data_IF_996027722879
#
_entry.id   IF_996027722879
#
_cell.length_a   1.000
_cell.length_b   1.000
_cell.length_c   1.000
_cell.angle_alpha   90.00
_cell.angle_beta   90.00
_cell.angle_gamma   90.00
#
_symmetry.space_group_name_H-M   'P 1'
#
loop_
_entity.id
_entity.type
_entity.pdbx_description
1 polymer ?
#
# COMPACT_ATOMS: atom_id res chain seq x y z
N UNK A 1 -28.83 -33.73 -28.81
CA UNK A 1 -28.35 -34.33 -27.41
C UNK A 1 -27.10 -32.68 -27.42
N UNK A 2 -27.94 -32.41 -26.20
CA UNK A 2 -27.05 -31.69 -25.73
C UNK A 2 -25.43 -31.85 -24.82
N UNK A 3 -24.33 -30.96 -25.66
CA UNK A 3 -23.70 -30.31 -25.09
C UNK A 3 -23.60 -29.56 -24.37
N UNK A 4 -23.86 -30.35 -22.64
CA UNK A 4 -23.63 -29.75 -21.42
C UNK A 4 -22.12 -29.04 -21.13
N UNK A 5 -21.17 -28.33 -22.08
CA UNK A 5 -20.09 -27.75 -21.37
C UNK A 5 -20.88 -26.87 -19.98
N UNK A 6 -20.51 -27.97 -18.81
CA UNK A 6 -20.03 -27.59 -18.07
C UNK A 6 -19.13 -26.02 -17.95
N UNK A 7 -19.40 -25.24 -17.99
CA UNK A 7 -18.33 -23.96 -18.12
C UNK A 7 -17.97 -23.42 -16.59
N UNK A 8 -17.15 -24.38 -15.83
CA UNK A 8 -16.57 -24.41 -14.64
C UNK A 8 -15.61 -23.13 -14.38
N UNK A 9 -16.61 -22.15 -14.41
CA UNK A 9 -16.27 -20.75 -13.96
C UNK A 9 -15.44 -20.86 -12.74
N UNK A 10 -14.13 -21.21 -13.15
CA UNK A 10 -13.10 -21.38 -12.45
C UNK A 10 -13.03 -19.94 -11.59
N UNK A 11 -13.42 -20.61 -10.13
CA UNK A 11 -14.02 -19.53 -8.87
C UNK A 11 -12.90 -18.26 -8.81
N UNK A 12 -12.62 -17.62 -8.15
CA UNK A 12 -11.36 -17.14 -7.75
C UNK A 12 -10.72 -17.66 -7.01
N UNK A 13 -9.36 -18.07 -7.00
CA UNK A 13 -8.54 -18.71 -5.70
C UNK A 13 -8.78 -17.40 -4.49
N UNK A 14 -9.31 -18.39 -2.88
CA UNK A 14 -9.96 -17.97 -2.29
C UNK A 14 -8.74 -16.77 -1.80
N UNK A 15 -7.82 -17.72 -2.04
CA UNK A 15 -5.92 -16.69 -1.32
C UNK A 15 -6.25 -15.16 -1.77
N UNK A 16 -6.18 -15.17 -3.69
CA UNK A 16 -6.04 -14.07 -4.19
C UNK A 16 -6.84 -12.92 -4.03
N UNK A 17 -8.35 -13.61 -3.32
CA UNK A 17 -9.66 -12.94 -2.64
C UNK A 17 -9.19 -12.16 -1.34
N UNK A 18 -8.81 -12.86 -0.58
CA UNK A 18 -8.60 -12.63 0.78
C UNK A 18 -7.28 -11.78 0.66
N UNK A 19 -6.15 -11.80 0.00
CA UNK A 19 -5.13 -10.62 -0.55
C UNK A 19 -5.53 -9.62 -0.87
N UNK A 20 -6.60 -9.25 -1.97
CA UNK A 20 -7.25 -8.19 -2.37
C UNK A 20 -7.73 -7.07 -1.69
N UNK A 21 -8.81 -8.16 -0.22
CA UNK A 21 -9.65 -7.21 0.69
C UNK A 21 -8.84 -7.15 1.48
N UNK A 22 -7.65 -7.47 1.97
CA UNK A 22 -6.32 -7.06 2.92
C UNK A 22 -5.87 -5.65 2.43
N UNK A 23 -5.55 -5.81 0.96
CA UNK A 23 -5.36 -4.81 0.48
C UNK A 23 -5.80 -3.55 0.38
N UNK A 24 -7.17 -3.49 0.32
CA UNK A 24 -8.06 -2.72 0.10
C UNK A 24 -8.10 -2.18 1.50
N UNK A 25 -8.48 -2.88 2.24
CA UNK A 25 -8.47 -2.28 3.88
C UNK A 25 -7.11 -1.65 4.62
N UNK A 26 -6.31 -2.54 4.07
CA UNK A 26 -4.57 -1.37 4.14
C UNK A 26 -4.66 0.19 3.79
N UNK A 27 -5.03 0.36 2.49
CA UNK A 27 -5.19 1.05 1.47
C UNK A 27 -5.78 2.30 1.95
N UNK A 28 -7.17 1.83 2.57
CA UNK A 28 -8.46 2.92 3.10
C UNK A 28 -7.36 3.37 4.09
N UNK A 29 -6.55 2.41 5.19
CA UNK A 29 -6.22 2.75 6.30
C UNK A 29 -4.93 3.93 6.45
N UNK A 30 -4.16 3.45 5.33
CA UNK A 30 -3.51 4.45 4.86
C UNK A 30 -3.44 5.90 4.35
N UNK A 31 -4.47 5.52 3.48
CA UNK A 31 -5.30 7.00 3.14
C UNK A 31 -5.94 8.06 4.11
N UNK A 32 -6.71 7.55 5.12
CA UNK A 32 -7.17 7.85 6.33
C UNK A 32 -5.82 8.77 7.20
N UNK A 33 -4.71 7.68 7.57
CA UNK A 33 -3.47 8.11 8.08
C UNK A 33 -2.91 9.47 7.28
N UNK A 34 -3.00 9.18 6.33
CA UNK A 34 -2.31 10.39 5.42
C UNK A 34 -2.54 11.63 5.02
N UNK A 35 -3.91 12.04 5.50
CA UNK A 35 -5.11 12.98 5.44
C UNK A 35 -4.83 13.64 6.78
N UNK A 36 -4.58 12.01 7.66
CA UNK A 36 -4.33 12.74 9.63
C UNK A 36 -3.00 13.64 9.72
N UNK A 37 -2.09 12.93 9.04
CA UNK A 37 -0.78 13.46 9.20
C UNK A 37 -0.49 15.40 7.77
N UNK A 38 -1.33 15.35 6.87
CA UNK A 38 -1.54 16.20 6.05
C UNK A 38 -2.25 17.36 7.18
N UNK A 39 -3.34 16.95 7.50
CA UNK A 39 -3.79 18.19 8.60
C UNK A 39 -3.18 18.55 10.02
N UNK A 40 -2.41 17.68 10.44
CA UNK A 40 -1.37 17.83 11.38
C UNK A 40 -0.28 18.61 11.04
N UNK A 41 0.33 18.53 9.69
CA UNK A 41 1.25 19.12 9.44
C UNK A 41 0.98 20.75 8.90
N UNK A 42 -0.34 20.42 9.07
CA UNK A 42 -0.55 21.87 8.76
C UNK A 42 -0.81 23.30 9.62
N UNK A 43 -1.13 22.67 10.58
CA UNK A 43 -1.11 23.25 12.12
C UNK A 43 0.64 23.59 12.32
N UNK A 44 1.55 23.15 11.77
CA UNK A 44 2.72 23.19 12.25
C UNK A 44 3.87 23.82 11.30
N UNK A 45 2.85 24.74 9.87
CA UNK A 45 3.65 25.29 9.40
C UNK A 45 4.88 24.43 8.43
N UNK A 46 5.23 23.33 8.54
CA UNK A 46 6.58 22.21 8.28
C UNK A 46 6.06 22.25 6.34
N UNK A 47 7.16 22.26 5.64
CA UNK A 47 7.48 22.61 4.63
C UNK A 47 6.84 20.96 3.64
N UNK A 48 7.26 20.51 4.01
CA UNK A 48 7.04 19.09 3.68
C UNK A 48 6.12 18.32 3.05
N UNK A 49 4.95 18.73 2.47
CA UNK A 49 3.47 18.69 1.79
C UNK A 49 3.83 17.36 1.00
N UNK A 50 5.18 17.78 0.13
CA UNK A 50 5.13 16.96 -1.17
C UNK A 50 5.36 15.12 -0.75
N UNK A 51 5.83 15.29 0.66
CA UNK A 51 5.82 13.33 0.83
C UNK A 51 4.00 12.76 1.16
N UNK A 52 3.25 13.78 2.05
CA UNK A 52 2.16 13.20 2.12
C UNK A 52 0.69 13.37 1.02
N UNK A 53 1.43 13.81 -0.46
CA UNK A 53 0.49 13.66 -1.17
C UNK A 53 1.47 12.62 -1.94
N UNK A 54 2.82 12.23 -1.93
CA UNK A 54 3.22 11.37 -2.80
C UNK A 54 2.82 9.69 -1.85
N UNK A 55 2.23 9.67 -0.75
CA UNK A 55 2.04 8.64 0.12
C UNK A 55 0.78 8.25 -0.17
N UNK A 56 -0.09 9.52 -0.71
CA UNK A 56 -1.83 9.44 -0.83
C UNK A 56 -2.15 8.64 -2.29
N UNK A 57 -1.45 9.13 -3.24
CA UNK A 57 -1.05 8.60 -4.46
C UNK A 57 -0.85 7.23 -4.48
N UNK A 58 0.35 6.90 -3.73
CA UNK A 58 0.85 5.05 -3.82
C UNK A 58 -0.21 4.50 -2.94
N UNK A 59 -1.09 4.98 -2.32
CA UNK A 59 -2.20 4.02 -1.79
C UNK A 59 -3.66 4.49 -2.34
N UNK A 60 -3.95 5.16 -3.33
CA UNK A 60 -5.12 5.54 -4.21
C UNK A 60 -4.55 3.57 -5.70
N UNK A 61 -3.50 4.26 -6.04
CA UNK A 61 -2.81 3.33 -7.21
C UNK A 61 -2.73 2.27 -6.69
N UNK A 62 -2.51 1.70 -5.19
CA UNK A 62 -2.69 0.10 -5.12
C UNK A 62 -4.27 -0.35 -4.56
N UNK A 63 -4.82 0.88 -3.87
CA UNK A 63 -6.47 0.51 -4.29
C UNK A 63 -7.09 0.32 -5.54
N UNK A 64 -6.51 1.05 -6.11
CA UNK A 64 -7.30 0.62 -7.71
C UNK A 64 -6.78 -0.76 -8.00
N UNK A 65 -5.54 -0.83 -7.98
CA UNK A 65 -4.55 -2.01 -8.48
C UNK A 65 -6.03 -3.22 -7.86
N UNK A 66 -5.66 -3.28 -6.59
CA UNK A 66 -6.56 -3.89 -5.61
C UNK A 66 -8.23 -4.62 -6.29
N UNK A 67 -8.60 -3.91 -6.57
CA UNK A 67 -10.42 -3.29 -7.40
C UNK A 67 -9.98 -4.05 -8.66
N UNK A 68 -8.68 -3.70 -9.34
CA UNK A 68 -8.66 -4.37 -10.61
C UNK A 68 -8.62 -5.48 -10.65
N UNK A 69 -7.20 -6.36 -9.81
CA UNK A 69 -7.26 -7.86 -9.48
C UNK A 69 -8.42 -8.47 -9.14
N UNK A 70 -9.29 -7.79 -8.13
CA UNK A 70 -10.71 -8.21 -8.08
C UNK A 70 -11.72 -9.12 -9.54
N UNK A 71 -10.82 -7.95 -10.75
CA UNK A 71 -11.93 -8.19 -12.07
C UNK A 71 -11.08 -9.53 -12.60
N UNK A 72 -9.87 -10.11 -11.76
CA UNK A 72 -9.14 -10.83 -12.44
C UNK A 72 -8.31 -10.56 -13.93
N UNK A 73 -7.66 -9.39 -13.85
CA UNK A 73 -7.10 -8.66 -14.64
C UNK A 73 -5.54 -8.42 -13.93
N UNK A 74 -4.11 -9.01 -14.97
CA UNK A 74 -3.03 -9.11 -14.45
C UNK A 74 -2.52 -7.65 -14.59
N UNK A 75 -3.29 -6.87 -15.15
CA UNK A 75 -2.66 -5.19 -15.15
C UNK A 75 -2.82 -4.77 -13.39
N UNK A 76 -3.70 -5.20 -13.21
CA UNK A 76 -3.98 -5.12 -11.39
C UNK A 76 -2.76 -5.51 -10.54
N UNK A 77 -2.25 -6.49 -10.65
CA UNK A 77 -0.68 -6.70 -10.17
C UNK A 77 0.77 -6.07 -10.76
N UNK A 78 0.49 -5.90 -11.65
CA UNK A 78 1.56 -4.78 -12.25
C UNK A 78 1.93 -3.68 -11.82
N UNK A 79 0.55 -2.78 -11.61
CA UNK A 79 -0.02 -1.46 -11.11
C UNK A 79 0.52 -1.58 -9.14
N UNK A 80 0.03 -2.49 -8.96
CA UNK A 80 0.32 -2.54 -7.41
C UNK A 80 1.87 -3.10 -7.02
N UNK A 81 2.51 -3.96 -7.79
CA UNK A 81 3.74 -3.99 -7.68
C UNK A 81 4.21 -2.56 -8.17
N UNK A 82 4.16 -2.01 -8.85
CA UNK A 82 4.86 -0.52 -9.23
C UNK A 82 4.68 0.40 -7.72
N UNK A 83 3.51 0.39 -7.54
CA UNK A 83 2.89 1.42 -6.36
C UNK A 83 3.57 0.90 -5.36
N UNK A 84 3.78 -0.40 -4.66
CA UNK A 84 4.69 -0.63 -3.71
C UNK A 84 5.63 -0.92 -3.57
N UNK A 85 6.36 -0.94 -4.75
CA UNK A 85 8.19 -0.48 -5.12
C UNK A 85 8.24 1.26 -4.23
N UNK A 86 7.40 1.82 -4.97
CA UNK A 86 7.34 3.57 -4.89
C UNK A 86 7.27 3.69 -3.39
N UNK A 87 6.38 2.90 -2.79
CA UNK A 87 5.65 3.33 -1.67
C UNK A 87 6.91 2.72 -0.36
N UNK A 88 7.42 1.81 -0.90
CA UNK A 88 8.95 1.05 -0.20
C UNK A 88 10.07 2.43 -0.09
N UNK A 89 10.11 2.99 -1.09
CA UNK A 89 11.24 4.02 -1.27
C UNK A 89 11.03 5.07 -1.00
N UNK A 90 9.24 5.63 -0.57
CA UNK A 90 9.09 6.92 0.42
C UNK A 90 9.52 6.50 1.67
N UNK A 91 9.36 5.10 2.16
CA UNK A 91 9.16 4.65 3.72
C UNK A 91 10.52 4.80 3.80
N UNK A 92 11.56 4.30 2.69
CA UNK A 92 13.45 4.33 3.12
C UNK A 92 13.60 5.62 3.20
N UNK A 93 12.92 6.49 2.26
CA UNK A 93 13.00 8.40 2.35
C UNK A 93 12.64 8.69 3.79
N UNK A 94 12.02 8.73 4.20
CA UNK A 94 11.30 8.84 5.29
C UNK A 94 11.98 8.79 6.38
N UNK A 95 12.67 7.37 6.61
CA UNK A 95 13.33 6.93 7.47
C UNK A 95 14.39 7.33 7.60
N UNK A 96 14.97 7.72 6.42
CA UNK A 96 16.03 8.16 6.48
C UNK A 96 16.58 9.78 6.66
N UNK A 97 15.18 10.78 6.39
CA UNK A 97 14.90 11.98 6.52
C UNK A 97 14.70 11.79 8.41
N UNK A 98 14.04 11.07 8.52
CA UNK A 98 14.36 11.38 10.11
C UNK A 98 15.13 10.80 11.09
N UNK A 99 16.54 10.06 10.45
CA UNK A 99 17.46 9.93 11.33
C UNK A 99 18.54 10.92 10.72
N UNK A 100 18.47 11.84 9.70
CA UNK A 100 19.34 12.82 10.02
C UNK A 100 19.05 13.99 10.23
N UNK A 101 17.87 14.34 10.18
CA UNK A 101 16.95 16.08 10.60
C UNK A 101 17.46 16.16 12.27
N UNK A 102 18.49 16.98 12.52
CA UNK A 102 18.25 16.91 13.88
C UNK A 102 17.99 18.17 13.96
N UNK A 103 16.46 18.84 13.60
CA UNK A 103 16.30 20.09 13.91
C UNK A 103 14.64 19.74 14.20
N UNK A 104 13.94 20.33 15.39
CA UNK A 104 13.17 21.20 15.40
C UNK A 104 11.62 20.68 15.93
N UNK A 105 11.77 19.34 16.04
CA UNK A 105 10.75 19.19 16.84
C UNK A 105 11.31 18.58 18.20
N UNK A 106 10.56 18.33 19.15
CA UNK A 106 10.59 17.61 20.61
C UNK A 106 11.06 16.17 20.27
N UNK A 107 12.51 15.56 20.89
CA UNK A 107 12.39 13.89 20.02
C UNK A 107 11.96 13.23 20.22
N UNK A 108 10.73 13.28 21.04
CA UNK A 108 9.78 12.63 21.33
C UNK A 108 8.37 12.23 19.80
N UNK A 109 8.17 13.24 19.86
CA UNK A 109 7.84 13.33 18.78
C UNK A 109 7.76 12.71 17.19
N UNK A 110 9.64 12.94 16.93
CA UNK A 110 10.17 11.99 16.07
C UNK A 110 10.27 10.96 15.88
N UNK A 111 10.80 10.18 17.50
CA UNK A 111 10.70 8.89 17.52
C UNK A 111 9.35 7.98 17.16
N UNK A 112 8.44 8.95 17.47
CA UNK A 112 7.41 8.51 17.29
C UNK A 112 6.75 8.52 15.95
N UNK A 113 7.07 9.46 15.37
CA UNK A 113 6.91 9.14 13.63
C UNK A 113 7.98 7.99 13.05
N UNK A 114 8.54 8.24 13.75
CA UNK A 114 9.88 6.94 13.30
C UNK A 114 8.96 5.42 13.48
N UNK A 115 8.85 5.24 14.68
CA UNK A 115 8.08 4.54 15.12
C UNK A 115 7.00 3.13 14.50
N UNK A 116 5.86 5.09 13.87
CA UNK A 116 4.74 4.48 13.25
C UNK A 116 5.38 4.23 12.18
N UNK A 117 6.09 4.78 11.18
CA UNK A 117 6.36 4.58 10.08
C UNK A 117 7.07 2.91 9.95
N UNK A 118 7.84 2.88 10.64
CA UNK A 118 8.29 1.50 10.99
C UNK A 118 6.93 0.27 11.07
N UNK A 119 6.15 0.60 11.79
CA UNK A 119 4.77 -0.52 12.01
C UNK A 119 4.18 -0.64 10.91
N UNK A 120 3.79 0.08 10.44
CA UNK A 120 3.05 0.49 9.27
C UNK A 120 4.00 -0.30 7.95
N UNK A 121 4.67 -0.32 7.51
CA UNK A 121 5.95 -0.13 6.67
C UNK A 121 5.29 -1.77 6.45
N UNK A 122 5.96 -3.04 8.08
CA UNK A 122 5.43 -4.18 7.86
C UNK A 122 4.63 -4.86 7.00
N UNK A 123 3.64 -4.07 7.35
CA UNK A 123 2.11 -5.05 6.72
C UNK A 123 2.38 -5.24 4.84
N UNK A 124 2.79 -3.44 4.29
CA UNK A 124 3.23 -3.50 3.39
C UNK A 124 4.23 -4.21 2.47
N UNK A 125 5.56 -4.89 3.03
CA UNK A 125 6.34 -5.79 2.78
C UNK A 125 5.72 -7.28 2.85
N UNK A 126 5.23 -7.45 3.83
CA UNK A 126 4.94 -8.52 4.18
C UNK A 126 3.91 -8.79 2.35
N UNK A 127 2.61 -8.43 2.43
CA UNK A 127 1.73 -8.17 1.20
C UNK A 127 2.27 -8.09 0.27
N UNK A 128 3.56 -7.48 -0.20
CA UNK A 128 4.50 -7.26 -1.09
C UNK A 128 4.73 -8.73 -1.71
N UNK A 129 5.44 -9.81 -0.53
CA UNK A 129 5.84 -11.18 -0.56
C UNK A 129 4.85 -11.78 -0.81
N UNK A 130 4.21 -12.01 -0.30
CA UNK A 130 2.81 -12.82 -0.50
C UNK A 130 2.08 -12.87 -1.67
N UNK A 131 1.73 -11.05 -2.69
CA UNK A 131 1.65 -10.82 -3.76
C UNK A 131 2.57 -11.35 -5.04
N UNK A 132 3.99 -11.23 -4.47
CA UNK A 132 4.58 -12.05 -6.07
C UNK A 132 4.81 -13.46 -5.66
N UNK A 133 4.98 -14.43 -4.51
CA UNK A 133 4.91 -15.78 -4.23
C UNK A 133 3.20 -16.48 -4.92
N UNK A 134 2.28 -15.38 -4.49
CA UNK A 134 1.25 -16.47 -4.18
C UNK A 134 -0.18 -15.99 -5.72
N UNK A 135 0.10 -15.00 -6.09
CA UNK A 135 -0.65 -14.02 -7.26
C UNK A 135 0.15 -14.65 -8.83
N UNK A 136 1.67 -14.58 -8.83
CA UNK A 136 2.30 -15.18 -9.79
C UNK A 136 1.86 -16.99 -10.21
N UNK A 137 1.73 -17.59 -9.20
CA UNK A 137 0.68 -19.28 -9.44
C UNK A 137 -0.59 -18.89 -10.20
N UNK A 138 -1.50 -18.02 -9.40
CA UNK A 138 -3.09 -18.29 -9.92
C UNK A 138 -3.46 -16.67 -11.25
N UNK A 139 -2.35 -15.95 -11.28
CA UNK A 139 -3.19 -15.13 -12.28
C UNK A 139 -1.84 -15.08 -13.77
N UNK A 140 -1.17 -16.28 -13.78
CA UNK A 140 -0.24 -16.20 -14.85
C UNK A 140 -0.98 -17.60 -15.57
#
# INVERSE_FOLDING_TARGET
>A
MLTNENTKKQSMPAVVLVLCILTIIGSVFGLIRCLLYEVVADFSNNTDYWRGYAFIICHLSTLTAAIIMLTRKVIGFWIYLASQIIYIGLIIYTLYSYSNFHYGASSDAQALSYVFTLIFSIPSVIMLVLYLVLVRIHLN
#
